data_IF_053063651764
#
_entry.id   IF_053063651764
#
_cell.length_a   1.000
_cell.length_b   1.000
_cell.length_c   1.000
_cell.angle_alpha   90.00
_cell.angle_beta   90.00
_cell.angle_gamma   90.00
#
_symmetry.space_group_name_H-M   'P 1'
#
loop_
_entity.id
_entity.type
_entity.pdbx_description
1 polymer ?
#
# COMPACT_ATOMS: atom_id res chain seq x y z
N UNK A 1 26.04 -18.04 -48.67
CA UNK A 1 25.36 -18.68 -48.23
C UNK A 1 25.70 -20.00 -46.73
N UNK A 2 25.24 -19.64 -46.28
CA UNK A 2 26.00 -19.97 -44.38
C UNK A 2 24.76 -20.19 -43.69
N UNK A 3 24.64 -21.35 -43.73
CA UNK A 3 23.74 -22.22 -42.65
C UNK A 3 22.96 -21.59 -41.46
N UNK A 4 22.09 -20.90 -40.96
CA UNK A 4 21.81 -21.19 -39.64
C UNK A 4 21.28 -22.28 -38.89
N UNK A 5 21.42 -22.19 -37.82
CA UNK A 5 21.19 -23.41 -37.14
C UNK A 5 19.84 -22.70 -36.22
N UNK A 6 18.62 -24.48 -36.16
CA UNK A 6 17.55 -23.63 -35.58
C UNK A 6 17.77 -24.10 -33.89
N UNK A 7 17.44 -23.40 -33.01
CA UNK A 7 17.39 -23.55 -31.59
C UNK A 7 15.44 -23.98 -31.72
N UNK A 8 15.12 -25.31 -31.15
CA UNK A 8 13.88 -25.28 -31.20
C UNK A 8 13.83 -25.20 -29.54
N UNK A 9 12.85 -24.27 -29.58
CA UNK A 9 12.08 -23.57 -27.80
C UNK A 9 10.54 -24.05 -28.13
N UNK A 10 10.51 -25.65 -27.35
CA UNK A 10 9.38 -25.99 -26.72
C UNK A 10 9.43 -25.69 -25.22
N UNK A 11 9.06 -25.06 -24.31
CA UNK A 11 8.36 -25.33 -23.17
C UNK A 11 8.02 -24.14 -22.34
N UNK A 12 6.95 -24.43 -21.93
CA UNK A 12 6.38 -22.75 -21.11
C UNK A 12 5.62 -22.05 -21.72
N UNK A 13 3.95 -22.34 -21.58
CA UNK A 13 2.46 -21.37 -21.76
C UNK A 13 2.67 -20.28 -21.00
N UNK A 14 3.24 -19.06 -21.25
CA UNK A 14 2.56 -18.37 -20.63
C UNK A 14 0.77 -17.96 -19.95
N UNK A 15 0.71 -16.96 -18.94
CA UNK A 15 -0.48 -16.59 -19.14
C UNK A 15 -0.77 -15.44 -19.75
N UNK A 16 -1.76 -16.10 -20.51
CA UNK A 16 -2.46 -15.06 -21.36
C UNK A 16 -2.02 -13.21 -21.34
N UNK A 17 -1.63 -12.81 -22.52
CA UNK A 17 -1.26 -11.34 -22.16
C UNK A 17 -1.80 -10.74 -23.64
N UNK A 18 -2.78 -10.18 -23.34
CA UNK A 18 -3.92 -9.51 -25.11
C UNK A 18 -3.05 -8.75 -25.58
N UNK A 19 -2.54 -9.23 -26.86
CA UNK A 19 -1.75 -8.13 -27.68
C UNK A 19 -2.63 -6.85 -27.89
N UNK A 20 -2.83 -5.99 -27.43
CA UNK A 20 -3.25 -4.62 -27.51
C UNK A 20 -2.97 -3.58 -29.21
N UNK A 21 -3.48 -3.96 -30.23
CA UNK A 21 -3.71 -2.92 -31.39
C UNK A 21 -5.03 -2.07 -31.72
N UNK A 22 -5.41 -0.82 -30.98
CA UNK A 22 -6.88 -0.22 -31.67
C UNK A 22 -5.92 1.12 -32.06
N UNK A 23 -6.63 0.72 -33.67
CA UNK A 23 -6.59 2.03 -33.82
C UNK A 23 -7.71 2.94 -33.31
N UNK A 24 -7.46 4.27 -33.41
CA UNK A 24 -8.67 5.30 -32.92
C UNK A 24 -9.50 5.85 -33.94
N UNK A 25 -10.81 5.50 -34.29
CA UNK A 25 -11.38 6.45 -35.49
C UNK A 25 -12.60 7.62 -34.39
N UNK A 26 -12.44 8.39 -34.34
CA UNK A 26 -13.05 9.60 -34.02
C UNK A 26 -13.94 10.05 -34.61
N UNK A 27 -15.19 10.10 -33.53
CA UNK A 27 -16.57 10.27 -34.18
C UNK A 27 -16.68 11.90 -32.62
N UNK A 28 -17.55 12.90 -33.77
CA UNK A 28 -17.72 14.01 -33.15
C UNK A 28 -19.38 14.10 -32.53
N UNK A 29 -19.21 14.72 -32.06
CA UNK A 29 -20.63 14.98 -31.27
C UNK A 29 -20.80 16.83 -31.05
N UNK A 30 -21.94 16.74 -31.37
CA UNK A 30 -22.57 18.48 -31.72
C UNK A 30 -22.94 18.87 -30.65
N UNK A 31 -23.26 19.95 -30.57
CA UNK A 31 -23.89 21.37 -29.69
C UNK A 31 -25.35 21.10 -29.74
N UNK A 32 -26.49 20.81 -29.00
CA UNK A 32 -27.72 21.95 -28.90
C UNK A 32 -27.96 22.03 -27.38
N UNK A 33 -27.64 23.51 -27.62
CA UNK A 33 -28.58 24.53 -26.05
C UNK A 33 -29.41 25.02 -26.75
N UNK A 34 -30.64 24.91 -25.27
CA UNK A 34 -31.91 25.84 -25.66
C UNK A 34 -31.91 26.57 -24.12
N UNK A 35 -31.99 27.39 -23.97
CA UNK A 35 -32.45 28.57 -23.07
C UNK A 35 -34.08 29.06 -23.28
N UNK A 36 -34.70 28.86 -22.61
CA UNK A 36 -35.44 30.30 -22.65
C UNK A 36 -36.35 30.39 -21.12
N UNK A 37 -36.08 31.91 -20.76
CA UNK A 37 -35.84 33.13 -19.84
C UNK A 37 -37.77 32.76 -20.01
N UNK A 38 -38.20 32.80 -19.18
CA UNK A 38 -39.60 34.28 -18.69
C UNK A 38 -40.17 33.91 -17.34
N UNK A 39 -39.64 35.30 -16.78
CA UNK A 39 -40.51 36.21 -15.89
C UNK A 39 -41.39 35.75 -15.08
N UNK A 40 -40.89 35.99 -13.84
CA UNK A 40 -41.72 37.24 -13.09
C UNK A 40 -43.38 37.31 -12.79
N UNK A 41 -44.13 36.90 -11.19
CA UNK A 41 -43.97 38.20 -10.70
C UNK A 41 -44.72 37.75 -9.20
N UNK A 42 -44.11 38.33 -8.47
CA UNK A 42 -45.34 38.84 -7.17
C UNK A 42 -45.09 38.45 -5.55
N UNK A 43 -43.94 39.24 -4.88
CA UNK A 43 -44.56 39.57 -3.77
C UNK A 43 -46.06 39.91 -2.81
N UNK A 44 -46.06 38.92 -1.52
CA UNK A 44 -46.50 40.47 -0.46
C UNK A 44 -46.76 39.05 0.74
N UNK A 45 -45.87 39.64 2.34
CA UNK A 45 -46.33 39.78 3.16
C UNK A 45 -46.92 38.69 3.87
N UNK A 46 -47.50 38.32 5.18
CA UNK A 46 -46.67 38.91 6.28
C UNK A 46 -47.42 38.29 7.82
N UNK A 47 -46.77 37.35 8.56
CA UNK A 47 -47.14 37.33 9.93
C UNK A 47 -48.72 36.61 10.44
N UNK A 48 -48.51 35.63 11.20
CA UNK A 48 -48.86 35.42 12.80
C UNK A 48 -49.00 34.23 13.28
N UNK A 49 -48.33 33.84 14.09
CA UNK A 49 -48.78 32.77 15.36
C UNK A 49 -50.17 33.10 15.87
N UNK A 50 -50.64 32.06 16.56
CA UNK A 50 -50.13 31.34 17.59
C UNK A 50 -51.08 29.53 17.89
N UNK A 51 -50.26 29.37 18.28
CA UNK A 51 -51.08 27.73 19.27
C UNK A 51 -52.47 27.42 19.18
N UNK A 52 -52.87 26.52 20.00
CA UNK A 52 -52.59 25.54 21.00
C UNK A 52 -52.72 23.55 21.00
N UNK A 53 -52.30 23.27 22.04
CA UNK A 53 -52.43 22.09 22.83
C UNK A 53 -52.16 20.44 22.83
N UNK A 54 -51.63 19.87 23.27
CA UNK A 54 -51.46 18.59 24.03
C UNK A 54 -52.39 17.89 24.32
N UNK A 55 -53.16 17.42 23.33
CA UNK A 55 -53.26 15.78 24.28
C UNK A 55 -53.30 14.11 24.14
N UNK A 56 -52.49 13.69 25.08
CA UNK A 56 -52.47 11.87 25.33
C UNK A 56 -53.49 11.19 24.01
N UNK A 57 -53.14 9.60 23.52
CA UNK A 57 -52.66 8.89 24.49
C UNK A 57 -52.38 7.17 23.67
N UNK A 58 -51.75 6.21 24.12
CA UNK A 58 -51.33 5.51 23.07
C UNK A 58 -52.19 4.24 22.46
N UNK A 59 -51.67 3.89 20.97
CA UNK A 59 -52.45 2.54 20.37
C UNK A 59 -51.36 1.18 20.88
N UNK A 60 -52.40 0.52 21.79
CA UNK A 60 -51.55 -1.06 21.72
C UNK A 60 -51.88 -1.81 20.18
N UNK A 61 -50.50 -1.85 19.23
CA UNK A 61 -50.50 -3.23 18.14
C UNK A 61 -50.39 -4.18 18.68
N UNK A 62 -51.25 -5.38 18.08
CA UNK A 62 -51.21 -7.06 18.05
C UNK A 62 -50.49 -7.63 17.87
N UNK A 63 -49.41 -8.02 18.14
CA UNK A 63 -48.64 -9.34 17.71
C UNK A 63 -49.82 -10.53 16.83
N UNK A 64 -49.17 -11.02 15.43
CA UNK A 64 -49.44 -11.72 14.97
C UNK A 64 -48.35 -12.62 14.39
N UNK A 65 -47.98 -13.25 14.65
CA UNK A 65 -46.81 -14.73 14.07
C UNK A 65 -47.62 -15.23 12.76
N UNK A 66 -46.70 -15.48 11.86
CA UNK A 66 -46.17 -16.27 10.79
C UNK A 66 -45.71 -17.09 10.92
N UNK A 67 -45.24 -18.52 10.81
CA UNK A 67 -44.52 -19.62 10.91
C UNK A 67 -43.45 -19.72 9.38
N UNK A 68 -42.65 -19.46 9.42
CA UNK A 68 -41.93 -20.24 8.22
C UNK A 68 -41.56 -21.47 8.37
N UNK A 69 -41.98 -22.30 7.46
CA UNK A 69 -41.05 -23.35 7.00
C UNK A 69 -40.65 -23.60 5.78
N UNK A 70 -40.07 -23.95 5.61
CA UNK A 70 -38.63 -24.53 4.60
C UNK A 70 -38.31 -25.30 4.34
N UNK A 71 -38.20 -26.29 3.37
CA UNK A 71 -38.17 -27.34 2.97
C UNK A 71 -36.57 -28.10 2.53
N UNK A 72 -36.20 -28.70 3.09
CA UNK A 72 -34.32 -29.14 2.56
C UNK A 72 -35.21 -29.72 1.56
N UNK A 73 -34.48 -29.46 0.20
CA UNK A 73 -33.91 -30.68 -0.92
C UNK A 73 -32.33 -30.37 -0.88
N UNK A 74 -31.71 -31.72 -0.88
CA UNK A 74 -30.46 -31.98 -1.22
C UNK A 74 -30.69 -32.39 -2.74
N UNK A 75 -28.99 -32.29 -3.15
CA UNK A 75 -28.64 -33.40 -4.22
C UNK A 75 -28.27 -32.65 -5.48
N UNK A 76 -26.98 -33.02 -6.24
CA UNK A 76 -26.15 -33.76 -6.11
C UNK A 76 -24.64 -33.60 -7.87
N UNK A 77 -24.19 -33.60 -7.59
CA UNK A 77 -22.68 -33.54 -8.34
C UNK A 77 -21.84 -32.75 -8.42
N UNK A 78 -20.58 -33.16 -8.71
CA UNK A 78 -19.47 -34.39 -9.28
C UNK A 78 -17.87 -33.94 -8.45
N UNK A 79 -17.38 -34.66 -8.12
CA UNK A 79 -16.06 -35.42 -8.03
C UNK A 79 -15.15 -35.28 -9.75
N UNK A 80 -14.57 -34.33 -9.49
CA UNK A 80 -12.90 -34.60 -10.05
C UNK A 80 -11.45 -33.80 -9.39
N UNK A 81 -10.71 -34.51 -8.91
CA UNK A 81 -9.43 -33.99 -8.39
C UNK A 81 -8.50 -35.40 -7.89
N UNK A 82 -8.13 -36.17 -8.57
CA UNK A 82 -6.79 -36.52 -7.77
C UNK A 82 -5.99 -36.99 -8.84
N UNK A 83 -4.41 -36.92 -8.50
CA UNK A 83 -3.51 -36.44 -9.05
C UNK A 83 -2.50 -35.16 -9.17
N UNK A 84 -2.00 -34.90 -8.39
CA UNK A 84 -0.36 -34.67 -8.16
C UNK A 84 0.11 -34.35 -6.31
N UNK A 85 0.49 -35.91 -5.78
CA UNK A 85 1.41 -35.30 -4.58
C UNK A 85 2.57 -36.23 -4.98
N UNK A 86 3.49 -35.48 -5.07
CA UNK A 86 5.32 -35.77 -4.59
C UNK A 86 5.99 -35.11 -4.50
N UNK A 87 5.95 -35.00 -2.68
CA UNK A 87 7.19 -35.00 -2.07
C UNK A 87 8.32 -33.98 -2.20
N UNK A 88 7.96 -33.06 -0.99
CA UNK A 88 8.81 -32.49 -0.48
C UNK A 88 9.17 -32.80 1.07
N UNK A 89 10.24 -33.55 1.42
CA UNK A 89 10.76 -33.81 2.62
C UNK A 89 11.65 -33.03 2.68
N UNK A 90 11.33 -32.19 3.75
CA UNK A 90 12.53 -31.10 4.65
C UNK A 90 13.48 -32.09 5.43
N UNK A 91 14.41 -32.06 4.33
CA UNK A 91 16.49 -32.32 5.17
C UNK A 91 17.00 -31.04 5.52
N UNK A 92 16.45 -30.72 6.85
CA UNK A 92 17.03 -29.87 7.84
C UNK A 92 18.53 -30.19 7.87
N UNK A 93 19.51 -29.58 7.24
CA UNK A 93 20.80 -29.15 6.88
C UNK A 93 21.45 -27.96 7.83
N UNK A 94 22.08 -28.19 8.85
CA UNK A 94 22.79 -27.26 9.70
C UNK A 94 24.15 -26.85 8.38
N UNK A 95 24.04 -25.68 8.26
CA UNK A 95 25.01 -25.09 6.93
C UNK A 95 25.54 -24.24 8.54
N UNK A 96 27.09 -24.49 9.11
CA UNK A 96 28.14 -23.79 9.76
C UNK A 96 28.03 -22.72 9.00
N UNK A 97 28.32 -21.39 9.77
CA UNK A 97 28.69 -20.17 9.69
C UNK A 97 30.18 -20.10 8.90
N UNK A 98 30.00 -19.86 7.69
CA UNK A 98 31.23 -19.64 7.51
C UNK A 98 31.04 -17.75 7.20
N UNK A 99 32.40 -17.20 7.65
CA UNK A 99 32.75 -15.94 8.14
C UNK A 99 33.50 -15.89 6.47
N UNK A 100 32.44 -14.98 5.82
CA UNK A 100 32.73 -14.30 4.42
C UNK A 100 34.02 -13.76 5.05
N UNK A 101 35.32 -13.98 4.77
CA UNK A 101 36.39 -12.71 4.51
C UNK A 101 36.24 -11.78 3.63
N UNK A 102 36.31 -10.34 4.64
CA UNK A 102 36.07 -8.95 4.23
C UNK A 102 36.89 -8.90 2.80
N UNK A 103 36.40 -8.87 1.43
CA UNK A 103 37.65 -8.27 0.44
C UNK A 103 38.10 -6.89 0.82
N UNK A 104 39.60 -6.86 0.85
CA UNK A 104 40.46 -5.87 1.26
C UNK A 104 39.84 -4.56 0.48
N UNK A 105 39.65 -3.13 0.91
CA UNK A 105 39.57 -2.25 0.00
C UNK A 105 40.75 -1.52 0.04
N UNK A 106 41.50 -2.01 -1.63
CA UNK A 106 42.57 -1.12 -1.49
C UNK A 106 42.25 0.41 -1.62
N UNK A 107 42.29 1.53 -0.70
CA UNK A 107 42.35 2.38 -0.79
C UNK A 107 43.64 3.29 -1.81
N UNK A 108 42.89 4.13 -2.87
CA UNK A 108 44.33 4.21 -3.86
C UNK A 108 44.93 5.64 -3.20
N UNK A 109 45.87 5.52 -2.49
CA UNK A 109 46.31 6.64 -2.07
C UNK A 109 46.39 7.30 -2.75
N UNK A 110 46.16 8.87 -2.59
CA UNK A 110 46.11 10.04 -2.35
C UNK A 110 47.51 10.17 -2.80
N UNK A 111 47.93 10.65 -4.27
CA UNK A 111 49.14 10.99 -4.93
C UNK A 111 49.06 12.57 -3.77
N UNK A 112 50.55 12.30 -3.16
CA UNK A 112 50.92 13.82 -2.64
C UNK A 112 51.46 14.65 -3.93
N UNK A 113 50.98 15.81 -4.47
CA UNK A 113 51.66 16.52 -5.44
C UNK A 113 53.05 17.02 -5.20
N UNK A 114 53.97 16.95 -6.24
CA UNK A 114 55.11 17.39 -5.84
C UNK A 114 55.62 18.43 -5.94
N UNK A 115 55.73 19.12 -4.08
CA UNK A 115 56.51 20.25 -4.42
C UNK A 115 57.25 20.94 -5.65
N UNK A 116 56.58 22.10 -5.78
CA UNK A 116 57.76 22.69 -6.80
C UNK A 116 58.75 23.78 -6.05
N UNK A 117 59.54 23.79 -5.86
CA UNK A 117 60.82 24.43 -5.31
C UNK A 117 61.92 23.94 -5.02
N UNK A 118 62.85 23.74 -5.98
CA UNK A 118 64.43 23.39 -5.90
C UNK A 118 65.46 24.00 -7.15
N UNK A 119 66.33 25.44 -6.90
CA UNK A 119 66.80 26.15 -7.63
C UNK A 119 67.81 25.41 -8.62
N UNK A 120 68.65 25.50 -9.43
CA UNK A 120 70.03 24.80 -10.10
C UNK A 120 70.95 25.33 -9.76
N UNK A 121 71.90 24.21 -9.20
CA UNK A 121 73.11 24.45 -8.45
C UNK A 121 73.88 23.22 -9.45
N UNK A 122 74.94 23.83 -10.14
CA UNK A 122 75.97 23.50 -11.39
C UNK A 122 76.60 22.70 -11.18
N UNK A 123 76.92 21.77 -12.14
CA UNK A 123 78.57 21.57 -12.11
C UNK A 123 79.07 20.01 -11.50
N UNK A 124 78.65 18.88 -12.06
CA UNK A 124 79.64 17.56 -11.97
C UNK A 124 79.54 16.53 -13.37
N UNK A 125 80.91 16.87 -14.14
CA UNK A 125 81.59 16.15 -15.02
C UNK A 125 81.80 14.56 -14.26
N UNK A 126 82.01 14.00 -15.12
CA UNK A 126 82.96 12.24 -14.59
C UNK A 126 81.85 11.11 -14.73
N UNK A 127 82.03 10.33 -14.91
CA UNK A 127 83.10 9.26 -15.88
C UNK A 127 82.08 8.13 -16.08
N UNK A 128 82.75 7.46 -17.46
CA UNK A 128 81.98 6.38 -18.21
C UNK A 128 82.00 4.65 -17.27
N UNK A 129 80.93 4.36 -16.90
CA UNK A 129 81.37 2.55 -16.56
C UNK A 129 79.76 1.39 -17.49
N UNK A 130 80.17 1.04 -17.72
CA UNK A 130 79.19 -0.01 -18.06
C UNK A 130 78.82 -1.22 -17.56
N UNK A 131 77.64 -1.29 -16.63
CA UNK A 131 77.28 -2.48 -15.96
C UNK A 131 75.85 -2.77 -15.95
N UNK A 132 75.62 -3.70 -17.12
CA UNK A 132 74.60 -4.60 -17.58
C UNK A 132 74.24 -5.38 -16.31
N UNK A 133 72.37 -5.06 -16.13
CA UNK A 133 71.34 -5.78 -15.33
C UNK A 133 70.37 -5.66 -15.95
N UNK A 134 69.90 -5.96 -16.66
CA UNK A 134 68.58 -6.05 -17.11
C UNK A 134 67.15 -6.05 -16.35
N UNK A 135 67.27 -4.65 -16.23
CA UNK A 135 65.61 -4.08 -15.67
C UNK A 135 65.46 -3.66 -16.73
N UNK A 136 64.78 -4.49 -17.64
CA UNK A 136 63.85 -3.84 -18.80
C UNK A 136 62.49 -3.07 -18.09
N UNK A 137 62.98 -1.37 -17.82
CA UNK A 137 62.16 -0.44 -17.85
C UNK A 137 60.89 -0.86 -18.88
N UNK A 138 59.29 -1.41 -17.72
CA UNK A 138 58.48 -1.12 -18.69
C UNK A 138 58.17 0.01 -19.25
N UNK A 139 58.35 0.74 -20.00
CA UNK A 139 57.96 1.93 -20.87
C UNK A 139 56.57 1.94 -20.91
N UNK A 140 56.09 2.38 -19.57
CA UNK A 140 54.63 2.49 -19.68
C UNK A 140 54.39 3.56 -21.04
N UNK A 141 53.78 3.09 -21.75
CA UNK A 141 53.35 3.89 -23.09
C UNK A 141 52.40 4.22 -22.70
N UNK A 142 52.28 5.70 -22.55
CA UNK A 142 51.03 6.93 -22.62
C UNK A 142 50.57 6.56 -23.66
N UNK A 143 49.89 6.04 -23.41
CA UNK A 143 48.58 5.75 -25.05
C UNK A 143 48.25 7.40 -25.10
N UNK A 144 48.42 7.83 -26.30
CA UNK A 144 47.67 8.65 -26.45
C UNK A 144 46.02 9.33 -25.74
N UNK A 145 46.11 10.28 -25.57
CA UNK A 145 44.58 11.01 -24.85
C UNK A 145 43.43 10.37 -26.50
N UNK A 146 44.07 10.43 -27.63
CA UNK A 146 43.28 10.02 -28.98
C UNK A 146 42.84 8.99 -28.89
N UNK A 147 43.94 7.82 -28.19
CA UNK A 147 43.78 6.65 -28.46
C UNK A 147 42.84 6.09 -27.27
N UNK A 148 42.76 6.87 -25.86
CA UNK A 148 41.73 6.57 -24.77
C UNK A 148 40.25 6.82 -25.39
N UNK A 149 40.31 8.20 -26.06
CA UNK A 149 39.20 8.27 -26.94
C UNK A 149 38.44 7.40 -27.57
N UNK A 150 39.26 7.60 -28.97
CA UNK A 150 38.86 6.74 -29.95
C UNK A 150 38.61 4.91 -29.19
N UNK A 151 39.52 4.50 -28.73
CA UNK A 151 38.74 3.41 -28.00
C UNK A 151 37.43 3.14 -26.61
N UNK A 152 37.16 4.80 -26.26
CA UNK A 152 35.88 4.80 -25.54
C UNK A 152 34.69 4.47 -26.65
N UNK A 153 35.30 5.63 -27.66
CA UNK A 153 33.98 5.46 -28.46
C UNK A 153 33.59 4.68 -29.29
N UNK A 154 34.68 3.17 -29.80
CA UNK A 154 34.21 2.00 -30.05
C UNK A 154 33.95 0.47 -29.08
N UNK A 155 33.48 1.31 -27.58
CA UNK A 155 33.12 0.24 -26.49
C UNK A 155 31.85 0.93 -26.60
N UNK A 156 31.15 0.85 -27.42
CA UNK A 156 29.24 0.70 -27.72
C UNK A 156 29.25 -0.33 -26.64
N UNK A 157 29.15 -0.22 -26.02
CA UNK A 157 28.29 -1.33 -24.36
C UNK A 157 27.21 -1.04 -24.87
N UNK A 158 26.14 -1.52 -25.18
CA UNK A 158 24.91 -1.20 -25.13
C UNK A 158 23.92 -1.03 -24.00
N UNK A 159 24.05 0.39 -23.76
CA UNK A 159 23.87 0.75 -22.17
C UNK A 159 22.00 0.58 -22.29
N UNK A 160 21.95 -0.11 -21.18
CA UNK A 160 20.31 -0.19 -21.23
C UNK A 160 19.51 0.77 -21.29
N UNK A 161 20.40 2.02 -20.66
CA UNK A 161 19.61 3.72 -21.17
C UNK A 161 19.30 4.43 -22.46
N UNK A 162 19.97 3.24 -23.24
CA UNK A 162 20.07 3.75 -25.35
C UNK A 162 18.96 3.15 -25.78
N UNK A 163 17.91 1.94 -24.74
CA UNK A 163 17.09 1.32 -25.03
C UNK A 163 15.90 2.27 -25.56
N UNK A 164 14.72 2.02 -26.49
CA UNK A 164 13.28 2.75 -26.57
C UNK A 164 12.85 2.90 -25.18
N UNK A 165 12.05 3.74 -24.63
CA UNK A 165 11.19 3.36 -23.51
C UNK A 165 10.32 2.53 -23.86
N UNK A 166 9.80 2.26 -24.70
CA UNK A 166 8.81 0.95 -24.34
C UNK A 166 9.06 -0.17 -24.33
N UNK A 167 10.72 -0.54 -24.76
CA UNK A 167 11.51 -1.83 -24.27
C UNK A 167 11.97 -1.51 -22.18
N UNK A 168 12.26 -0.29 -22.41
CA UNK A 168 12.53 0.15 -20.97
C UNK A 168 11.36 -0.39 -20.17
N UNK A 169 10.24 0.11 -19.90
CA UNK A 169 9.08 -0.30 -19.58
C UNK A 169 8.41 -1.69 -19.31
N UNK A 170 8.67 -2.22 -20.53
CA UNK A 170 8.67 -4.08 -20.72
C UNK A 170 9.93 -4.31 -19.33
N UNK A 171 10.91 -3.86 -19.89
CA UNK A 171 11.51 -4.90 -18.94
C UNK A 171 11.64 -4.37 -17.38
N UNK A 172 11.04 -3.16 -17.22
CA UNK A 172 10.45 -3.07 -15.64
C UNK A 172 9.47 -3.69 -15.32
N UNK A 173 8.59 -3.95 -15.81
CA UNK A 173 7.30 -4.60 -15.32
C UNK A 173 7.16 -5.75 -15.60
N UNK A 174 8.37 -6.39 -16.34
CA UNK A 174 8.67 -8.04 -15.87
C UNK A 174 9.61 -8.48 -14.67
N UNK A 175 10.90 -6.78 -14.71
CA UNK A 175 11.72 -7.43 -13.65
C UNK A 175 11.01 -7.29 -12.25
N UNK A 176 9.90 -6.61 -12.14
CA UNK A 176 9.06 -5.69 -11.33
C UNK A 176 10.12 -5.29 -10.42
N UNK A 177 11.12 -4.91 -10.94
CA UNK A 177 12.48 -4.16 -9.66
C UNK A 177 12.26 -2.93 -9.78
N UNK A 178 12.04 -2.29 -8.79
CA UNK A 178 11.47 -0.84 -8.10
C UNK A 178 12.73 0.04 -8.34
N UNK A 179 14.57 -1.17 -7.96
CA UNK A 179 15.69 -0.37 -8.21
C UNK A 179 16.20 -0.01 -9.31
N UNK A 180 15.17 -0.32 -10.39
CA UNK A 180 15.28 0.45 -12.03
C UNK A 180 15.48 1.47 -12.11
N UNK A 181 14.34 1.51 -11.97
CA UNK A 181 14.49 3.37 -12.20
C UNK A 181 15.33 4.26 -11.83
N UNK A 182 15.77 3.62 -10.46
CA UNK A 182 16.55 4.57 -9.19
C UNK A 182 18.34 4.43 -9.78
N UNK A 183 18.16 3.24 -10.66
CA UNK A 183 19.68 3.01 -10.97
C UNK A 183 20.31 3.64 -12.33
N UNK A 184 19.66 5.01 -12.81
CA UNK A 184 20.35 5.84 -13.64
C UNK A 184 18.76 6.50 -13.80
N UNK A 185 19.73 8.27 -13.62
CA UNK A 185 18.43 9.57 -13.65
C UNK A 185 17.81 9.46 -15.35
N UNK A 186 18.71 8.83 -16.30
CA UNK A 186 17.64 8.69 -18.14
C UNK A 186 16.92 7.95 -17.71
N UNK A 187 17.01 6.77 -16.92
CA UNK A 187 16.48 5.75 -16.78
C UNK A 187 14.55 5.76 -15.72
N UNK A 188 15.08 6.59 -15.21
CA UNK A 188 14.15 7.11 -13.99
C UNK A 188 12.95 7.70 -14.79
N UNK A 189 13.88 8.91 -16.01
CA UNK A 189 12.83 9.93 -16.22
C UNK A 189 12.03 9.29 -17.61
N UNK A 190 12.61 8.36 -18.26
CA UNK A 190 11.82 7.61 -19.16
C UNK A 190 10.62 6.23 -18.37
N UNK A 191 11.06 6.25 -17.34
CA UNK A 191 9.86 5.02 -16.61
C UNK A 191 8.81 5.43 -15.66
N UNK A 192 9.10 7.23 -15.18
CA UNK A 192 8.65 7.83 -14.31
C UNK A 192 7.13 8.23 -15.11
N UNK A 193 6.90 8.09 -16.48
CA UNK A 193 5.70 7.94 -17.14
C UNK A 193 4.47 7.52 -16.02
N UNK A 194 3.29 8.71 -16.01
CA UNK A 194 2.31 8.33 -15.16
C UNK A 194 1.58 7.00 -15.85
N UNK A 195 1.41 6.66 -17.07
CA UNK A 195 0.80 5.28 -17.42
C UNK A 195 1.70 4.42 -17.29
N UNK A 196 2.91 3.99 -17.58
CA UNK A 196 3.87 3.27 -16.65
C UNK A 196 3.68 3.05 -15.07
N UNK A 197 3.70 3.75 -14.14
CA UNK A 197 3.41 3.34 -13.01
C UNK A 197 1.88 2.85 -12.93
N UNK A 198 0.87 3.48 -13.20
CA UNK A 198 -0.43 2.78 -13.10
C UNK A 198 -0.23 1.71 -13.44
N UNK A 199 0.72 1.26 -14.94
CA UNK A 199 0.35 -0.51 -15.39
C UNK A 199 1.84 -1.27 -14.06
N UNK A 200 2.35 -0.50 -13.33
CA UNK A 200 3.07 -1.11 -12.95
C UNK A 200 2.54 -1.78 -11.21
N UNK A 201 1.41 -0.37 -11.43
CA UNK A 201 0.85 -0.52 -9.72
C UNK A 201 0.16 -1.82 -9.98
N UNK A 202 -1.20 -1.80 -11.07
CA UNK A 202 -1.88 -2.49 -11.55
C UNK A 202 -1.46 -3.90 -11.57
N UNK A 203 -0.20 -3.93 -12.18
CA UNK A 203 0.69 -5.20 -12.11
C UNK A 203 0.66 -6.24 -10.71
N UNK A 204 1.87 -5.05 -9.97
CA UNK A 204 1.49 -5.72 -8.46
C UNK A 204 0.15 -6.14 -7.33
N UNK A 205 -0.92 -5.30 -8.07
CA UNK A 205 -2.52 -5.87 -7.11
C UNK A 205 -2.72 -6.77 -8.35
N UNK A 206 -2.78 -6.89 -9.34
CA UNK A 206 -3.72 -7.89 -10.07
C UNK A 206 -4.05 -8.95 -9.72
N UNK A 207 -3.26 -9.87 -9.41
CA UNK A 207 -3.94 -11.01 -8.66
C UNK A 207 -4.58 -10.83 -7.61
N UNK A 208 -4.67 -9.93 -6.58
CA UNK A 208 -5.03 -9.51 -5.58
C UNK A 208 -6.60 -8.97 -5.92
N UNK A 209 -6.58 -8.58 -7.16
CA UNK A 209 -7.60 -7.64 -7.17
C UNK A 209 -8.76 -8.55 -8.27
N UNK A 210 -8.16 -9.25 -9.28
CA UNK A 210 -8.65 -10.22 -9.77
C UNK A 210 -9.32 -11.48 -8.87
N UNK A 211 -9.27 -11.81 -7.61
CA UNK A 211 -9.65 -12.96 -6.57
C UNK A 211 -10.46 -12.48 -5.82
N UNK A 212 -10.34 -10.79 -5.69
CA UNK A 212 -11.31 -10.24 -4.18
C UNK A 212 -12.42 -9.39 -4.48
N UNK A 213 -11.92 -8.50 -6.28
CA UNK A 213 -13.27 -7.50 -6.70
C UNK A 213 -14.37 -8.40 -6.61
N UNK A 214 -15.68 -7.51 -6.32
CA UNK A 214 -16.49 -7.78 -6.25
C UNK A 214 -17.19 -9.43 -5.07
N UNK A 215 -16.38 -10.20 -4.54
CA UNK A 215 -16.42 -10.94 -3.48
C UNK A 215 -17.13 -10.38 -2.29
N UNK A 216 -18.50 -10.10 -1.93
CA UNK A 216 -18.90 -10.00 -1.03
C UNK A 216 -19.04 -10.99 0.53
N UNK A 217 -18.65 -12.34 0.33
CA UNK A 217 -18.68 -13.37 0.84
C UNK A 217 -17.50 -13.87 1.60
N UNK A 218 -16.34 -13.45 0.54
CA UNK A 218 -14.98 -13.21 1.78
C UNK A 218 -14.76 -12.85 2.58
N UNK A 219 -15.39 -13.27 3.86
CA UNK A 219 -15.89 -12.39 4.74
C UNK A 219 -14.27 -12.62 6.24
N UNK A 220 -13.70 -11.69 6.72
CA UNK A 220 -12.65 -11.56 7.52
C UNK A 220 -12.22 -11.94 8.54
N UNK A 221 -13.11 -13.45 9.08
CA UNK A 221 -12.80 -14.34 9.56
C UNK A 221 -12.08 -15.81 9.38
N UNK A 222 -10.53 -15.68 9.04
CA UNK A 222 -10.32 -16.74 9.21
C UNK A 222 -9.31 -18.02 7.89
N UNK A 223 -8.08 -17.87 7.91
CA UNK A 223 -7.71 -18.36 7.21
C UNK A 223 -7.46 -18.01 5.15
N UNK A 224 -8.04 -17.14 4.81
CA UNK A 224 -7.38 -16.04 3.42
C UNK A 224 -6.38 -16.51 2.75
N UNK A 225 -4.99 -16.09 4.16
CA UNK A 225 -4.00 -16.18 3.98
C UNK A 225 -3.14 -17.69 2.98
N UNK A 226 -3.77 -18.46 2.75
CA UNK A 226 -3.33 -19.39 1.74
C UNK A 226 -3.90 -18.89 0.05
N UNK A 227 -5.44 -18.34 0.02
CA UNK A 227 -5.94 -18.44 -1.00
C UNK A 227 -5.94 -17.16 -1.37
N UNK A 228 -5.38 -16.13 -0.95
CA UNK A 228 -5.42 -14.85 -1.70
C UNK A 228 -3.72 -14.79 -2.22
N UNK A 229 -4.17 -14.41 -3.68
CA UNK A 229 -2.63 -14.22 -4.29
C UNK A 229 -1.97 -13.19 -4.73
N UNK A 230 -0.82 -13.27 -5.05
CA UNK A 230 -0.44 -12.10 -5.08
C UNK A 230 0.87 -12.05 -4.42
N UNK A 231 1.98 -10.52 -5.03
CA UNK A 231 3.07 -10.97 -4.00
C UNK A 231 3.14 -9.76 -3.19
N UNK A 232 2.69 -10.08 -1.98
CA UNK A 232 3.34 -9.10 -0.35
C UNK A 232 3.90 -7.94 -0.54
N UNK A 233 5.18 -8.52 -1.16
CA UNK A 233 6.79 -7.98 -0.59
C UNK A 233 6.60 -6.67 -1.86
N UNK A 234 5.84 -7.17 -3.04
CA UNK A 234 6.42 -6.38 -4.17
C UNK A 234 5.05 -4.80 -3.75
N UNK A 235 3.44 -5.15 -3.06
CA UNK A 235 2.49 -4.46 -2.80
C UNK A 235 3.36 -3.90 -1.75
N UNK A 236 3.47 -4.19 -0.60
CA UNK A 236 3.95 -3.71 0.48
C UNK A 236 5.20 -2.29 0.04
N UNK A 237 5.96 -2.80 -0.74
CA UNK A 237 7.29 -1.96 -1.31
C UNK A 237 6.98 -1.21 -2.17
N UNK A 238 5.87 -0.88 -3.22
CA UNK A 238 5.18 0.22 -3.88
C UNK A 238 4.67 1.18 -2.90
N UNK A 239 3.48 0.52 -2.05
CA UNK A 239 3.10 1.67 -0.86
C UNK A 239 4.24 2.05 0.06
N UNK A 240 4.97 2.16 -0.27
CA UNK A 240 6.18 2.83 0.39
C UNK A 240 6.78 3.77 -0.27
N UNK A 241 6.31 4.23 -1.75
CA UNK A 241 6.93 4.99 -2.91
C UNK A 241 6.55 6.24 -2.60
N UNK A 242 6.78 7.34 -2.62
CA UNK A 242 6.62 8.53 -2.53
C UNK A 242 5.90 9.43 -3.43
N UNK A 243 5.34 8.79 -4.92
CA UNK A 243 4.59 9.08 -5.44
C UNK A 243 3.16 8.28 -5.54
N UNK A 244 2.86 7.18 -5.04
CA UNK A 244 1.82 6.76 -4.24
C UNK A 244 0.87 7.38 -3.21
N UNK A 245 -0.07 7.91 -3.69
CA UNK A 245 -0.98 8.76 -3.22
C UNK A 245 -2.62 8.07 -3.43
N UNK A 246 -3.80 8.33 -2.54
CA UNK A 246 -4.77 8.11 -2.99
C UNK A 246 -5.28 8.31 -4.44
N UNK A 247 -5.27 9.41 -4.84
CA UNK A 247 -5.54 9.67 -6.57
C UNK A 247 -5.73 8.75 -7.34
N UNK A 248 -4.02 8.41 -7.03
CA UNK A 248 -3.22 7.39 -8.12
C UNK A 248 -3.55 6.01 -8.11
N UNK A 249 -3.98 5.83 -6.97
CA UNK A 249 -4.31 4.04 -6.81
C UNK A 249 -6.09 4.09 -7.09
N UNK A 250 -6.95 5.02 -6.78
CA UNK A 250 -7.91 5.14 -6.94
C UNK A 250 -8.08 5.19 -8.55
N UNK A 251 -7.46 5.99 -9.71
CA UNK A 251 -6.97 5.90 -11.03
C UNK A 251 -6.55 3.97 -11.28
N UNK A 252 -5.70 3.64 -10.92
CA UNK A 252 -5.40 2.38 -11.20
C UNK A 252 -6.09 1.33 -10.97
N UNK A 253 -7.02 1.16 -9.84
CA UNK A 253 -7.64 0.85 -9.32
C UNK A 253 -9.05 0.78 -10.72
N UNK A 254 -9.28 1.99 -11.07
CA UNK A 254 -10.76 2.26 -12.54
C UNK A 254 -9.97 1.82 -13.34
N UNK A 255 -8.35 1.93 -14.03
CA UNK A 255 -7.76 1.49 -14.80
C UNK A 255 -8.41 -0.29 -15.14
N UNK A 256 -7.45 -0.57 -14.02
CA UNK A 256 -7.80 -2.15 -13.86
C UNK A 256 -9.26 -2.61 -13.97
N UNK A 257 -10.31 -2.17 -13.17
CA UNK A 257 -11.73 -2.29 -13.41
C UNK A 257 -12.06 -2.54 -15.27
N UNK A 258 -11.89 -1.18 -15.69
CA UNK A 258 -12.56 -1.10 -16.61
C UNK A 258 -11.53 -1.98 -17.90
N UNK A 259 -10.53 -2.70 -17.67
CA UNK A 259 -10.00 -3.66 -18.47
C UNK A 259 -10.23 -5.26 -18.16
N UNK A 260 -10.34 -5.57 -16.70
CA UNK A 260 -10.40 -6.83 -16.20
C UNK A 260 -12.18 -7.50 -15.66
N UNK A 261 -12.43 -6.21 -15.07
CA UNK A 261 -13.42 -6.79 -14.53
C UNK A 261 -14.98 -5.48 -14.34
N UNK A 262 -14.79 -5.09 -15.85
CA UNK A 262 -15.97 -4.75 -16.28
C UNK A 262 -18.08 -5.44 -16.42
N UNK A 263 -16.92 -6.75 -16.52
CA UNK A 263 -18.44 -7.72 -16.40
C UNK A 263 -18.94 -8.46 -14.74
N UNK A 264 -18.04 -7.95 -14.01
CA UNK A 264 -18.05 -8.05 -12.56
C UNK A 264 -18.79 -7.24 -11.65
N UNK A 265 -20.20 -7.91 -10.95
CA UNK A 265 -20.46 -6.77 -9.93
C UNK A 265 -19.73 -6.20 -8.65
N UNK A 266 -19.69 -5.46 -8.40
CA UNK A 266 -18.75 -4.77 -7.55
C UNK A 266 -20.03 -4.20 -6.12
N UNK A 267 -19.75 -4.09 -4.98
CA UNK A 267 -20.33 -4.01 -3.94
C UNK A 267 -18.94 -3.22 -3.09
N UNK A 268 -20.19 -2.55 -2.26
CA UNK A 268 -19.36 -1.42 -0.58
C UNK A 268 -19.02 -2.25 0.03
N UNK A 269 -16.98 -2.54 0.65
CA UNK A 269 -16.98 -3.28 1.70
C UNK A 269 -17.38 -2.97 3.03
N UNK A 270 -18.72 -1.88 3.18
CA UNK A 270 -18.86 -1.19 4.23
C UNK A 270 -19.65 -2.18 5.24
N UNK A 271 -19.42 -2.41 6.06
CA UNK A 271 -20.56 -3.41 6.82
C UNK A 271 -22.05 -2.81 6.76
N UNK A 272 -22.78 -4.19 6.02
CA UNK A 272 -23.78 -3.70 6.62
C UNK A 272 -24.86 -3.33 7.89
N UNK A 273 -24.69 -4.19 8.78
CA UNK A 273 -25.47 -4.47 9.93
C UNK A 273 -24.12 -3.49 11.21
N UNK A 274 -25.01 -3.13 11.94
CA UNK A 274 -24.11 -2.56 13.35
C UNK A 274 -24.15 -3.23 14.35
N UNK A 275 -23.37 -3.31 15.38
CA UNK A 275 -22.91 -4.47 16.10
C UNK A 275 -24.68 -4.53 16.82
N UNK A 276 -25.74 -4.32 16.69
CA UNK A 276 -26.59 -4.62 17.73
C UNK A 276 -27.60 -5.92 16.05
N UNK A 277 -26.86 -5.86 15.22
CA UNK A 277 -27.27 -6.20 14.36
C UNK A 277 -28.75 -6.01 12.93
N UNK A 278 -28.45 -4.10 13.22
CA UNK A 278 -29.84 -3.56 12.45
C UNK A 278 -29.13 -3.09 11.42
N UNK A 279 -29.62 -3.24 10.06
CA UNK A 279 -28.97 -2.11 8.84
C UNK A 279 -28.90 -1.03 8.77
N UNK A 280 -27.01 -0.73 8.91
CA UNK A 280 -26.88 0.51 8.54
C UNK A 280 -27.69 0.98 7.72
N UNK A 281 -28.45 2.55 7.69
CA UNK A 281 -28.59 3.32 6.82
C UNK A 281 -27.94 4.17 6.40
N UNK A 282 -27.22 3.71 5.27
CA UNK A 282 -26.70 4.73 4.52
C UNK A 282 -27.12 5.71 3.97
N UNK A 283 -26.66 6.97 4.44
CA UNK A 283 -27.44 8.57 4.01
C UNK A 283 -26.87 8.70 2.69
N UNK A 284 -26.66 8.53 2.01
CA UNK A 284 -26.10 9.02 0.44
C UNK A 284 -27.11 8.38 -0.81
N UNK A 285 -27.27 9.27 -1.77
CA UNK A 285 -27.53 8.77 -2.86
C UNK A 285 -26.71 7.92 -3.75
N UNK A 286 -26.01 7.72 -3.10
CA UNK A 286 -25.17 6.63 -4.29
C UNK A 286 -25.46 4.85 -3.52
N UNK A 287 -25.86 4.24 -4.44
CA UNK A 287 -26.40 3.18 -4.78
C UNK A 287 -25.18 2.16 -4.32
N UNK A 288 -25.35 1.81 -2.86
CA UNK A 288 -24.92 0.85 -2.42
C UNK A 288 -25.02 -0.39 -2.32
N UNK A 289 -26.02 -0.88 -3.12
CA UNK A 289 -25.99 -2.07 -3.42
C UNK A 289 -25.53 -2.54 -4.73
N UNK A 290 -24.71 -1.89 -5.22
CA UNK A 290 -23.62 -2.14 -6.55
C UNK A 290 -24.56 -2.44 -7.59
N UNK A 291 -23.67 -2.71 -9.07
CA UNK A 291 -24.26 -2.99 -10.25
C UNK A 291 -23.71 -3.24 -11.10
N UNK A 292 -23.78 -4.32 -12.06
CA UNK A 292 -22.50 -5.23 -12.88
C UNK A 292 -22.39 -3.86 -13.83
N UNK A 293 -20.93 -3.82 -13.73
CA UNK A 293 -20.47 -2.75 -14.55
C UNK A 293 -20.57 -1.14 -14.54
N UNK A 294 -20.67 -0.67 -13.84
CA UNK A 294 -21.15 0.47 -12.97
C UNK A 294 -20.21 0.92 -11.42
N UNK A 295 -18.70 0.11 -11.85
CA UNK A 295 -17.72 0.56 -10.62
C UNK A 295 -17.15 2.20 -10.60
N UNK A 296 -17.23 3.09 -9.86
CA UNK A 296 -16.40 4.39 -10.13
C UNK A 296 -15.72 4.46 -8.85
N UNK A 297 -14.31 4.14 -8.78
CA UNK A 297 -13.58 3.57 -7.78
C UNK A 297 -13.65 5.26 -7.00
N UNK A 298 -13.62 5.94 -7.52
CA UNK A 298 -13.62 7.58 -6.70
C UNK A 298 -14.62 8.26 -6.04
N UNK A 299 -15.79 7.61 -7.12
CA UNK A 299 -17.47 7.81 -5.91
C UNK A 299 -17.46 7.19 -5.19
N UNK A 300 -17.16 5.67 -5.35
CA UNK A 300 -17.39 4.33 -4.32
C UNK A 300 -16.36 4.80 -2.99
N UNK A 301 -15.40 4.97 -3.13
CA UNK A 301 -14.40 5.60 -2.41
C UNK A 301 -14.64 6.91 -1.68
N UNK A 302 -15.42 7.84 -1.95
CA UNK A 302 -15.46 9.04 -1.57
C UNK A 302 -16.87 8.86 -0.32
N UNK A 303 -18.15 8.04 -1.40
CA UNK A 303 -19.16 7.29 -0.45
C UNK A 303 -18.88 6.86 0.92
N UNK A 304 -17.67 5.57 0.72
CA UNK A 304 -17.70 4.82 2.14
C UNK A 304 -16.61 5.87 3.10
N UNK A 305 -15.54 6.63 2.69
CA UNK A 305 -15.19 7.47 3.37
C UNK A 305 -15.98 8.38 4.18
N UNK A 306 -16.53 9.29 3.57
CA UNK A 306 -18.15 9.86 4.30
C UNK A 306 -18.42 9.32 5.35
N UNK A 307 -19.09 8.26 4.61
CA UNK A 307 -19.66 7.43 6.08
C UNK A 307 -18.88 6.42 7.39
N UNK A 308 -17.69 6.84 6.91
CA UNK A 308 -16.69 6.35 8.04
C UNK A 308 -16.43 7.10 8.97
N UNK A 309 -16.13 8.73 8.32
CA UNK A 309 -16.03 9.94 8.94
C UNK A 309 -17.38 10.29 9.58
N UNK A 310 -18.59 10.01 9.46
CA UNK A 310 -19.68 9.98 10.46
C UNK A 310 -19.50 9.07 11.42
N UNK A 311 -18.64 8.53 11.69
CA UNK A 311 -18.84 7.54 12.72
C UNK A 311 -18.25 7.70 14.10
N UNK A 312 -18.93 7.31 15.12
CA UNK A 312 -18.71 7.62 16.71
C UNK A 312 -17.39 7.30 16.76
N UNK A 313 -16.25 7.41 17.90
CA UNK A 313 -15.32 6.52 18.13
C UNK A 313 -15.71 5.02 18.51
N UNK A 314 -14.89 4.20 17.89
CA UNK A 314 -15.03 3.26 18.67
C UNK A 314 -16.40 2.80 18.20
N UNK A 315 -16.89 2.76 17.47
CA UNK A 315 -18.28 2.39 17.11
C UNK A 315 -18.15 0.90 16.55
N UNK A 316 -18.80 0.15 17.29
CA UNK A 316 -19.02 -0.88 17.23
C UNK A 316 -19.79 -2.02 15.73
N UNK A 317 -18.47 -1.38 14.86
CA UNK A 317 -18.86 -2.26 13.64
C UNK A 317 -18.24 -3.27 13.28
N UNK A 318 -19.23 -4.24 13.12
CA UNK A 318 -18.96 -5.33 13.09
C UNK A 318 -17.15 -5.96 11.96
N UNK A 319 -16.69 -7.36 11.61
CA UNK A 319 -15.16 -7.13 10.98
C UNK A 319 -16.10 -6.39 9.18
N UNK A 320 -14.99 -5.40 8.97
CA UNK A 320 -15.48 -4.70 7.80
C UNK A 320 -13.87 -4.64 7.04
N UNK A 321 -14.14 -4.11 5.49
CA UNK A 321 -13.13 -3.80 4.29
C UNK A 321 -13.00 -5.04 3.71
N UNK A 322 -12.80 -4.86 2.39
CA UNK A 322 -12.94 -6.46 1.45
C UNK A 322 -11.37 -6.76 1.55
N UNK A 323 -10.64 -7.24 0.47
CA UNK A 323 -9.40 -7.96 -0.05
C UNK A 323 -8.94 -6.74 -1.17
N UNK A 324 -8.59 -5.90 -1.12
CA UNK A 324 -7.97 -4.98 -2.01
C UNK A 324 -6.61 -5.03 -1.70
N UNK A 325 -5.46 -5.48 -0.83
CA UNK A 325 -4.61 -5.84 -0.79
C UNK A 325 -4.24 -6.72 0.18
N UNK A 326 -3.48 -7.51 -0.43
CA UNK A 326 -2.85 -8.97 0.28
C UNK A 326 -2.70 -9.06 1.98
N UNK A 327 -3.55 -9.75 2.84
CA UNK A 327 -3.50 -9.51 3.86
C UNK A 327 -2.44 -9.43 5.13
N UNK A 328 -1.30 -9.86 4.40
CA UNK A 328 -0.01 -9.78 4.89
C UNK A 328 0.89 -8.82 4.40
N UNK A 329 0.40 -7.44 3.64
CA UNK A 329 0.91 -6.59 3.36
C UNK A 329 1.93 -5.94 4.67
N UNK A 330 3.03 -4.88 4.51
CA UNK A 330 3.07 -4.55 5.72
C UNK A 330 2.51 -2.69 5.24
N UNK A 331 1.75 -2.44 6.42
CA UNK A 331 1.66 -0.44 6.07
C UNK A 331 2.67 -0.15 6.45
N UNK A 332 2.74 0.80 5.64
CA UNK A 332 4.10 2.20 5.45
C UNK A 332 4.14 2.43 6.77
N UNK A 333 4.92 2.56 7.17
CA UNK A 333 5.39 2.90 9.18
C UNK A 333 5.11 4.32 9.05
N UNK A 334 5.17 5.63 7.99
CA UNK A 334 4.75 6.98 8.05
C UNK A 334 3.29 6.77 8.09
N UNK A 335 1.96 6.00 8.08
CA UNK A 335 0.88 5.85 7.76
C UNK A 335 0.33 5.32 9.35
N UNK A 336 1.52 4.79 10.26
CA UNK A 336 0.88 4.18 11.73
C UNK A 336 1.50 4.97 12.34
N UNK A 337 2.28 5.76 12.32
CA UNK A 337 3.23 6.75 13.51
C UNK A 337 2.83 7.86 13.31
N UNK A 338 2.18 8.35 12.24
CA UNK A 338 1.50 9.72 12.44
C UNK A 338 2.69 10.29 12.22
N UNK A 339 2.40 12.32 12.30
CA UNK A 339 1.36 12.76 12.27
C UNK A 339 0.63 12.50 10.67
N UNK A 340 -0.64 12.50 11.25
CA UNK A 340 -1.49 12.19 9.78
C UNK A 340 -2.27 13.58 9.33
N UNK A 341 -1.90 13.77 7.99
CA UNK A 341 -2.38 14.89 6.58
C UNK A 341 -3.34 14.47 6.06
N UNK A 342 -4.17 15.29 5.82
CA UNK A 342 -5.60 14.60 4.77
C UNK A 342 -5.19 13.41 3.70
N UNK A 343 -4.39 13.39 3.51
CA UNK A 343 -3.60 12.32 2.27
C UNK A 343 -3.49 10.93 3.18
N UNK A 344 -2.70 11.05 4.15
CA UNK A 344 -2.19 9.92 4.73
C UNK A 344 -3.86 9.02 5.65
N UNK A 345 -4.71 9.89 6.33
CA UNK A 345 -5.70 9.36 6.51
C UNK A 345 -6.34 8.90 5.30
N UNK A 346 -6.88 9.31 4.30
CA UNK A 346 -7.08 8.72 2.87
C UNK A 346 -6.40 7.16 2.66
N UNK A 347 -5.08 7.42 2.53
CA UNK A 347 -4.30 6.07 2.51
C UNK A 347 -4.36 4.97 3.26
N UNK A 348 -4.79 5.17 4.72
CA UNK A 348 -4.90 4.40 5.83
C UNK A 348 -6.39 3.92 5.52
N UNK A 349 -7.11 4.65 5.26
CA UNK A 349 -8.81 4.23 5.09
C UNK A 349 -8.72 3.80 3.92
N UNK A 350 -8.33 4.05 3.15
CA UNK A 350 -7.80 2.62 1.73
C UNK A 350 -7.62 1.11 2.33
N UNK A 351 -6.44 1.31 3.03
CA UNK A 351 -5.86 0.12 3.66
C UNK A 351 -6.76 -0.68 4.37
N UNK A 352 -7.24 0.50 5.34
CA UNK A 352 -8.55 -0.49 5.98
C UNK A 352 -9.39 -1.13 5.46
N UNK A 353 -9.89 -0.33 4.35
CA UNK A 353 -11.23 -0.85 3.45
C UNK A 353 -10.61 -1.87 2.53
N UNK A 354 -9.60 -2.30 2.33
CA UNK A 354 -8.86 -3.43 1.72
C UNK A 354 -8.39 -4.43 2.40
N UNK A 355 -8.92 -4.63 3.90
CA UNK A 355 -9.37 -5.51 4.96
C UNK A 355 -7.63 -5.53 5.36
N UNK A 356 -7.11 -4.64 5.46
CA UNK A 356 -5.40 -4.77 6.09
C UNK A 356 -6.06 -3.42 7.27
N UNK A 357 -5.49 -4.52 8.71
CA UNK A 357 -6.05 -3.56 9.86
C UNK A 357 -4.21 -3.78 10.75
N UNK A 358 -4.60 -2.42 11.04
CA UNK A 358 -2.80 -2.32 11.82
C UNK A 358 -3.30 -3.13 12.67
N UNK A 359 -2.06 -4.42 13.32
CA UNK A 359 -1.84 -4.80 14.56
C UNK A 359 -2.14 -6.38 14.67
N UNK A 360 -3.11 -7.02 13.59
CA UNK A 360 -3.80 -7.89 13.42
C UNK A 360 -2.23 -9.18 13.43
N UNK A 361 -0.93 -8.85 13.11
CA UNK A 361 -0.19 -9.76 12.95
C UNK A 361 1.26 -9.02 14.04
N UNK A 362 1.41 -9.80 14.78
CA UNK A 362 2.26 -9.75 16.37
C UNK A 362 3.56 -9.46 16.02
N UNK A 363 4.41 -10.09 14.62
CA UNK A 363 5.90 -9.48 14.06
C UNK A 363 6.28 -8.76 13.52
N UNK A 364 5.24 -7.58 12.92
CA UNK A 364 5.64 -6.95 11.83
C UNK A 364 5.96 -5.09 12.76
N UNK A 365 5.86 -4.95 14.02
CA UNK A 365 5.87 -3.86 14.73
C UNK A 365 6.56 -3.89 15.75
N UNK A 366 7.42 -2.87 15.78
CA UNK A 366 8.55 -2.99 17.05
C UNK A 366 7.36 -1.82 17.96
N UNK A 367 8.14 -2.32 19.26
CA UNK A 367 6.74 -1.58 20.55
C UNK A 367 7.16 0.54 19.85
N UNK A 368 7.88 0.67 19.88
CA UNK A 368 8.41 1.93 19.37
C UNK A 368 7.41 2.26 19.03
N UNK A 369 7.36 1.97 17.33
CA UNK A 369 6.62 2.05 16.27
C UNK A 369 5.12 2.27 17.21
N UNK A 370 4.87 1.34 17.83
CA UNK A 370 3.40 1.36 18.51
C UNK A 370 3.41 2.56 19.62
N UNK A 371 4.33 3.07 20.64
CA UNK A 371 4.71 4.08 21.18
C UNK A 371 4.47 5.09 20.39
N UNK A 372 5.45 6.20 18.98
CA UNK A 372 4.94 6.50 18.13
C UNK A 372 3.67 7.18 17.91
N UNK A 373 2.69 5.75 17.39
CA UNK A 373 1.18 5.71 17.12
C UNK A 373 0.78 6.45 17.96
N UNK A 374 0.22 5.87 19.57
CA UNK A 374 -0.49 5.66 20.45
C UNK A 374 -0.15 7.34 20.65
N UNK A 375 0.97 7.69 20.89
CA UNK A 375 1.47 9.39 21.42
C UNK A 375 0.77 10.36 20.51
N UNK A 376 1.09 9.98 18.71
CA UNK A 376 0.44 10.94 18.21
C UNK A 376 -0.35 10.95 17.74
N UNK A 377 -1.63 9.75 17.67
CA UNK A 377 -3.24 9.68 17.54
C UNK A 377 -3.65 10.35 18.88
N UNK A 378 -3.48 9.96 20.43
CA UNK A 378 -3.99 9.96 21.20
C UNK A 378 -3.63 11.13 22.29
N UNK A 379 -2.29 10.35 22.35
CA UNK A 379 -1.35 11.70 23.95
C UNK A 379 -1.20 13.29 23.34
N UNK A 380 -0.17 13.10 22.57
CA UNK A 380 -0.06 14.68 22.12
C UNK A 380 -0.31 15.25 21.18
N UNK A 381 -1.96 14.41 20.12
CA UNK A 381 -2.43 15.42 19.53
C UNK A 381 -3.33 16.13 20.05
N UNK A 382 -3.67 17.34 19.87
CA UNK A 382 -4.08 18.53 19.98
C UNK A 382 -5.55 18.35 20.43
N UNK A 383 -6.18 17.34 19.19
CA UNK A 383 -7.58 16.31 19.53
C UNK A 383 -7.42 15.39 19.20
N UNK A 384 -8.37 14.13 19.84
CA UNK A 384 -8.13 12.75 19.44
C UNK A 384 -8.74 12.44 18.21
N UNK A 385 -8.33 12.24 17.12
CA UNK A 385 -9.17 11.98 15.89
C UNK A 385 -9.81 10.29 16.11
N UNK A 386 -10.91 10.71 15.96
CA UNK A 386 -12.38 9.58 15.80
C UNK A 386 -12.00 8.49 14.53
N UNK A 387 -11.62 9.14 13.62
CA UNK A 387 -11.13 8.05 12.50
C UNK A 387 -10.18 7.60 12.79
N UNK A 388 -9.05 8.14 13.15
CA UNK A 388 -7.90 6.70 13.38
C UNK A 388 -8.22 6.05 14.96
N UNK A 389 -9.35 6.23 15.40
CA UNK A 389 -9.62 5.28 16.29
C UNK A 389 -10.25 4.15 15.80
N UNK A 390 -11.01 4.75 14.86
CA UNK A 390 -12.19 3.43 13.65
C UNK A 390 -11.11 2.88 12.85
N UNK A 391 -9.87 3.58 12.33
CA UNK A 391 -8.77 2.34 11.76
C UNK A 391 -8.00 1.63 12.22
N UNK A 392 -6.89 2.07 13.23
CA UNK A 392 -6.70 1.42 14.01
C UNK A 392 -7.29 0.40 15.21
N UNK A 393 -6.86 -0.89 15.43
CA UNK A 393 -6.51 -2.02 15.93
C UNK A 393 -6.05 -1.32 17.96
N UNK A 394 -6.68 -0.76 18.68
CA UNK A 394 -6.45 -0.34 19.65
C UNK A 394 -5.96 -1.44 20.59
N UNK A 395 -6.42 -2.47 20.24
CA UNK A 395 -6.08 -3.40 21.38
C UNK A 395 -4.82 -4.20 21.01
N UNK A 396 -4.22 -4.09 19.91
CA UNK A 396 -3.00 -4.55 18.75
C UNK A 396 -2.10 -3.57 19.42
N UNK A 397 -2.55 -2.37 19.14
CA UNK A 397 -1.37 -0.98 19.16
C UNK A 397 -0.99 -1.18 21.10
N UNK A 398 -1.57 -1.46 22.00
CA UNK A 398 -1.56 -1.62 23.15
C UNK A 398 -0.93 -2.83 23.76
N UNK A 399 -1.18 -4.23 23.40
CA UNK A 399 -0.37 -5.26 23.47
C UNK A 399 0.74 -5.63 23.66
N UNK A 400 1.63 -4.89 22.90
CA UNK A 400 3.20 -5.04 22.78
C UNK A 400 3.92 -3.75 23.47
N UNK A 401 3.50 -2.86 24.23
CA UNK A 401 4.37 -2.09 24.85
C UNK A 401 4.62 -3.05 26.25
N UNK A 402 6.03 -2.24 26.53
CA UNK A 402 6.94 -2.41 27.58
C UNK A 402 6.12 -1.97 29.07
N UNK A 403 6.00 -2.59 29.90
CA UNK A 403 5.33 -2.12 31.43
C UNK A 403 5.74 -1.41 31.72
N UNK A 404 6.46 -0.68 31.72
CA UNK A 404 6.91 0.65 32.46
C UNK A 404 6.89 1.74 31.65
N UNK A 405 6.87 1.45 30.10
CA UNK A 405 6.15 2.54 29.22
C UNK A 405 4.54 2.57 29.11
N UNK A 406 4.19 1.53 29.30
CA UNK A 406 2.82 1.52 29.53
C UNK A 406 2.14 2.45 30.61
N UNK A 407 2.67 1.89 32.03
CA UNK A 407 2.62 2.77 33.39
C UNK A 407 2.60 4.43 32.94
N UNK A 408 3.63 4.82 31.84
CA UNK A 408 4.23 5.99 31.68
C UNK A 408 2.89 6.77 31.23
N UNK A 409 2.48 6.03 30.22
CA UNK A 409 1.32 7.10 29.14
C UNK A 409 0.45 6.76 29.44
N UNK A 410 -0.21 5.91 30.59
CA UNK A 410 -1.52 5.80 31.39
C UNK A 410 -1.79 7.11 32.32
N UNK A 411 -0.20 7.32 32.77
CA UNK A 411 0.01 8.86 33.62
C UNK A 411 -0.32 9.79 32.87
N UNK A 412 0.13 10.11 31.32
CA UNK A 412 0.07 10.72 30.86
C UNK A 412 -1.35 11.61 29.93
N UNK A 413 -2.04 10.29 29.83
CA UNK A 413 -3.80 10.31 29.65
C UNK A 413 -4.59 10.79 30.77
N UNK A 414 -4.06 10.19 31.88
CA UNK A 414 -4.74 10.74 33.63
C UNK A 414 -4.65 12.36 33.47
N UNK A 415 -3.16 12.55 33.65
CA UNK A 415 -3.45 13.84 33.32
C UNK A 415 -3.96 14.75 32.58
N UNK A 416 -3.61 14.16 31.45
CA UNK A 416 -4.90 15.24 30.12
C UNK A 416 -6.25 14.89 30.30
N UNK A 417 -6.78 13.50 30.86
CA UNK A 417 -8.20 13.91 31.23
C UNK A 417 -8.15 14.98 32.23
N UNK A 418 -7.57 14.99 33.68
CA UNK A 418 -7.89 16.05 34.62
C UNK A 418 -7.35 17.24 34.23
N UNK A 419 -6.43 17.73 33.05
CA UNK A 419 -6.11 19.34 32.92
C UNK A 419 -6.44 19.65 31.54
N UNK A 420 -6.65 18.55 30.69
CA UNK A 420 -7.05 18.77 29.59
C UNK A 420 -8.16 19.88 28.62
N UNK A 421 -7.72 20.01 27.86
CA UNK A 421 -9.15 20.74 27.16
C UNK A 421 -9.93 20.29 26.08
N UNK A 422 -9.88 18.94 26.35
CA UNK A 422 -10.12 17.92 25.29
C UNK A 422 -11.98 18.72 25.23
N UNK A 423 -12.65 17.99 24.58
CA UNK A 423 -13.96 18.01 24.41
C UNK A 423 -14.62 16.47 24.48
N UNK A 424 -15.61 16.26 24.70
CA UNK A 424 -16.54 14.91 25.30
C UNK A 424 -15.84 14.15 24.77
N UNK A 425 -15.79 13.93 23.42
CA UNK A 425 -15.29 13.20 22.64
C UNK A 425 -13.86 12.22 22.20
N UNK A 426 -13.13 13.66 22.25
CA UNK A 426 -11.96 13.43 22.86
C UNK A 426 -11.75 13.05 24.48
N UNK A 427 -12.73 13.49 25.19
CA UNK A 427 -12.35 12.89 26.56
C UNK A 427 -13.09 11.28 26.44
N UNK A 428 -13.76 10.87 26.02
CA UNK A 428 -14.05 9.06 25.54
C UNK A 428 -13.14 8.92 25.22
N UNK A 429 -12.41 9.28 23.92
CA UNK A 429 -11.12 8.11 22.93
C UNK A 429 -10.02 7.97 24.51
N UNK A 430 -9.71 8.91 24.88
CA UNK A 430 -8.55 9.14 26.33
C UNK A 430 -9.14 8.07 27.25
N UNK A 431 -10.53 7.93 27.96
CA UNK A 431 -10.81 6.72 28.60
C UNK A 431 -10.60 5.40 27.82
N UNK A 432 -11.28 5.36 26.87
CA UNK A 432 -10.79 4.03 26.31
C UNK A 432 -9.56 3.47 25.91
N UNK A 433 -8.75 4.22 25.47
CA UNK A 433 -7.14 4.03 25.36
C UNK A 433 -6.50 3.60 27.06
N UNK A 434 -6.85 4.56 28.00
CA UNK A 434 -6.49 3.92 29.11
C UNK A 434 -7.61 2.72 29.35
N UNK A 435 -8.06 2.35 29.33
CA UNK A 435 -8.72 1.36 29.68
C UNK A 435 -7.84 0.17 28.73
N UNK A 436 -7.44 -0.19 27.72
CA UNK A 436 -7.19 -1.05 26.92
C UNK A 436 -5.27 -0.96 27.28
N UNK A 437 -5.11 0.15 27.46
CA UNK A 437 -3.83 -0.37 28.30
C UNK A 437 -3.56 -0.84 29.30
N UNK A 438 -4.29 -0.52 30.33
CA UNK A 438 -4.63 -0.97 31.39
C UNK A 438 -5.07 -2.33 31.75
N UNK A 439 -5.87 -3.41 30.44
CA UNK A 439 -6.05 -4.22 30.28
C UNK A 439 -4.89 -4.99 30.31
N UNK A 440 -3.68 -4.43 28.99
CA UNK A 440 -2.71 -5.71 29.39
C UNK A 440 -1.57 -5.75 30.12
N UNK A 441 -1.62 -4.77 30.94
CA UNK A 441 -0.46 -4.66 31.99
C UNK A 441 -0.64 -4.14 33.63
N UNK A 442 -1.91 -4.42 33.90
CA UNK A 442 -2.83 -4.50 35.47
C UNK A 442 -2.45 -5.81 35.73
N UNK A 443 -2.19 -6.93 35.32
CA UNK A 443 -1.80 -8.24 35.96
C UNK A 443 -2.98 -8.87 35.75
N UNK A 444 -4.31 -8.49 35.18
CA UNK A 444 -5.51 -9.69 34.98
C UNK A 444 -4.56 -10.49 34.27
N UNK A 445 -4.51 -11.82 35.28
CA UNK A 445 -4.01 -13.27 34.98
C UNK A 445 -4.21 -13.39 33.84
N UNK A 446 -3.00 -13.52 32.82
CA UNK A 446 -3.10 -14.00 31.66
C UNK A 446 -3.55 -15.62 31.41
N UNK A 447 -4.46 -15.59 31.04
CA UNK A 447 -4.74 -17.42 31.26
C UNK A 447 -3.93 -18.57 30.52
N UNK A 448 -2.55 -18.82 31.59
CA UNK A 448 -1.65 -18.84 31.01
C UNK A 448 -0.10 -18.87 31.53
N UNK A 449 0.19 -17.33 32.15
CA UNK A 449 1.10 -17.53 33.02
C UNK A 449 1.57 -18.03 33.73
N UNK A 450 2.34 -19.17 34.23
CA UNK A 450 2.83 -19.98 35.11
C UNK A 450 3.10 -19.46 36.88
N UNK A 451 2.14 -19.61 37.59
CA UNK A 451 1.74 -18.81 38.69
C UNK A 451 3.74 -19.50 39.55
#
# INVERSE_FOLDING_TARGET
>A
MINYYNFNTNFFSPPNVPAFSKSFSATSLSQDSHINEISDDRFDNINSTPFPKLTSAPSLFRRRGARNRFNLSASIFSASSQFFELGYRSSIISHGLQVMGLTPIRIRGKRKYPSASRPPSALSTHTSAPGDSGSRSIKKMKRSLSNVLASRATRWRPVLQALPSEVLESIFLYSANISLPRSSPIMGAKLSGRATLIRFFIWAFHDTWDQCFGSSGIGAASDKSSVVGGDRHLQSTILNLPWVNTDFILRAQQTWVDTYARDRHYEHNLPRLDGEGDPFTYSHNHEFQGSVGHFNSRKCFEADYQEVLAWEPFAKVGEWGGCDVHPRIRIPTVLITGPWNEERVRLLFWLRRGGRIYGLEEHESSWEIQLDCLRNAFIEAPEPNALITNLIDLTALCRGLPRDIAREERRRIEQRLKWGADNAAGKEILREVYMRIGMFHDGFDAPGSPK
#
